data_IF_261594305804
#
_entry.id   IF_261594305804
#
_cell.length_a   1.000
_cell.length_b   1.000
_cell.length_c   1.000
_cell.angle_alpha   90.00
_cell.angle_beta   90.00
_cell.angle_gamma   90.00
#
_symmetry.space_group_name_H-M   'P 1'
#
loop_
_entity.id
_entity.type
_entity.pdbx_description
1 polymer ?
#
# COMPACT_ATOMS: atom_id res chain seq x y z
N UNK A 1 31.18 7.35 19.66
CA UNK A 1 30.72 7.06 18.70
C UNK A 1 29.26 6.13 19.27
N UNK A 2 28.70 5.68 20.54
CA UNK A 2 27.12 5.77 20.53
C UNK A 2 26.22 6.93 20.17
N UNK A 3 26.75 7.84 20.48
CA UNK A 3 26.02 9.22 20.11
C UNK A 3 25.30 8.99 18.73
N UNK A 4 26.54 8.48 18.10
CA UNK A 4 26.81 8.76 16.38
C UNK A 4 25.35 7.47 15.82
N UNK A 5 25.49 6.19 17.11
CA UNK A 5 24.48 5.15 16.33
C UNK A 5 23.07 5.89 16.87
N UNK A 6 23.43 6.24 17.68
CA UNK A 6 21.74 6.43 18.51
C UNK A 6 21.21 7.60 17.45
N UNK A 7 22.23 8.91 17.08
CA UNK A 7 21.03 9.73 16.12
C UNK A 7 21.05 8.98 14.82
N UNK A 8 21.81 7.80 14.12
CA UNK A 8 21.16 6.86 12.73
C UNK A 8 20.01 6.21 13.74
N UNK A 9 19.73 5.42 14.75
CA UNK A 9 18.51 4.97 15.15
C UNK A 9 17.61 5.83 15.15
N UNK A 10 17.77 7.07 16.03
CA UNK A 10 16.92 8.25 15.72
C UNK A 10 16.23 8.64 14.10
N UNK A 11 16.98 9.03 13.87
CA UNK A 11 16.86 9.26 12.00
C UNK A 11 16.15 8.38 11.57
N UNK A 12 16.14 6.86 11.62
CA UNK A 12 15.65 5.89 11.03
C UNK A 12 14.14 5.66 12.05
N UNK A 13 14.14 5.76 12.87
CA UNK A 13 12.94 5.94 13.62
C UNK A 13 11.78 7.01 13.03
N UNK A 14 12.72 8.16 12.85
CA UNK A 14 11.58 9.16 12.28
C UNK A 14 11.63 8.87 10.81
N UNK A 15 12.02 8.20 10.09
CA UNK A 15 11.63 8.13 8.79
C UNK A 15 10.64 6.77 8.50
N UNK A 16 10.47 6.16 9.60
CA UNK A 16 8.98 5.11 9.81
C UNK A 16 8.15 5.75 9.90
N UNK A 17 8.48 7.02 10.73
CA UNK A 17 6.94 7.63 11.40
C UNK A 17 6.76 8.87 10.28
N UNK A 18 7.38 9.43 9.51
CA UNK A 18 7.53 10.26 8.41
C UNK A 18 6.60 10.13 7.23
N UNK A 19 7.14 8.52 6.71
CA UNK A 19 6.20 7.88 5.94
C UNK A 19 4.48 8.03 5.64
N UNK A 20 3.83 7.20 7.17
CA UNK A 20 2.48 7.77 7.01
C UNK A 20 1.66 8.84 7.00
N UNK A 21 2.64 9.75 8.00
CA UNK A 21 2.56 11.19 8.53
C UNK A 21 2.34 11.87 6.96
N UNK A 22 3.52 12.08 6.39
CA UNK A 22 3.50 12.28 4.48
C UNK A 22 1.60 12.16 3.69
N UNK A 23 2.06 10.65 3.57
CA UNK A 23 0.61 9.83 3.44
C UNK A 23 -0.65 11.08 3.79
N UNK A 24 -0.66 10.98 5.35
CA UNK A 24 -2.11 11.58 5.50
C UNK A 24 -2.19 13.19 5.00
N UNK A 25 -1.21 13.59 5.03
CA UNK A 25 -0.74 14.96 4.64
C UNK A 25 -1.39 15.20 2.65
N UNK A 26 -0.61 14.48 1.70
CA UNK A 26 -1.00 14.32 1.08
C UNK A 26 -2.25 14.06 0.50
N UNK A 27 -3.02 12.80 1.05
CA UNK A 27 -4.54 12.11 0.92
C UNK A 27 -5.58 13.52 1.47
N UNK A 28 -5.25 14.28 2.69
CA UNK A 28 -5.55 15.12 2.86
C UNK A 28 -5.99 16.24 2.04
N UNK A 29 -4.59 16.81 1.59
CA UNK A 29 -4.66 17.29 -0.05
C UNK A 29 -5.32 17.27 -1.14
N UNK A 30 -5.26 16.09 -1.39
CA UNK A 30 -6.03 15.22 -2.59
C UNK A 30 -7.73 15.35 -2.00
N UNK A 31 -7.86 15.16 -0.77
CA UNK A 31 -9.57 15.32 -0.56
C UNK A 31 -10.29 16.56 -0.85
N UNK A 32 -9.29 17.13 -0.33
CA UNK A 32 -9.91 18.86 -0.65
C UNK A 32 -9.94 18.95 -2.26
N UNK A 33 -9.07 18.66 -2.58
CA UNK A 33 -8.65 18.94 -3.93
C UNK A 33 -9.94 18.02 -4.97
N UNK A 34 -10.60 17.08 -4.87
CA UNK A 34 -11.53 16.14 -5.27
C UNK A 34 -12.37 16.81 -5.74
N UNK A 35 -13.02 17.93 -4.99
CA UNK A 35 -14.02 18.64 -5.42
C UNK A 35 -13.71 19.38 -6.73
N UNK A 36 -12.64 19.83 -7.15
CA UNK A 36 -12.33 20.07 -8.83
C UNK A 36 -11.88 19.30 -9.85
N UNK A 37 -11.87 17.99 -9.49
CA UNK A 37 -12.03 16.46 -10.31
C UNK A 37 -13.33 16.09 -10.90
N UNK A 38 -14.24 16.61 -9.67
CA UNK A 38 -15.60 15.61 -9.86
C UNK A 38 -16.73 16.62 -10.55
N UNK A 39 -16.06 18.08 -10.55
CA UNK A 39 -17.03 18.94 -10.77
C UNK A 39 -17.86 19.94 -10.05
N UNK A 40 -17.63 19.48 -8.95
CA UNK A 40 -18.97 20.15 -7.53
C UNK A 40 -18.87 21.43 -6.91
N UNK A 41 -17.47 22.43 -7.60
CA UNK A 41 -17.39 23.37 -6.75
C UNK A 41 -17.81 24.36 -7.02
N UNK A 42 -18.04 25.38 -6.41
CA UNK A 42 -19.02 26.50 -6.76
C UNK A 42 -18.67 27.48 -7.22
N UNK A 43 -16.89 27.55 -7.88
CA UNK A 43 -15.97 28.20 -8.53
C UNK A 43 -16.42 27.89 -9.89
N UNK A 44 -16.59 26.79 -10.40
CA UNK A 44 -17.01 26.30 -11.92
C UNK A 44 -17.63 27.05 -12.64
N UNK A 45 -17.24 27.89 -14.12
CA UNK A 45 -18.12 28.15 -15.24
C UNK A 45 -18.78 27.22 -15.81
N UNK A 46 -20.21 27.25 -15.91
CA UNK A 46 -20.89 26.70 -17.36
C UNK A 46 -20.77 25.47 -17.92
N UNK A 47 -19.00 25.57 -18.37
CA UNK A 47 -18.47 25.41 -19.87
C UNK A 47 -17.57 24.17 -19.59
N UNK A 48 -17.84 23.53 -18.04
CA UNK A 48 -16.94 21.85 -18.13
C UNK A 48 -17.31 21.04 -17.28
N UNK A 49 -18.30 21.07 -17.88
CA UNK A 49 -19.41 19.36 -17.53
C UNK A 49 -18.64 18.51 -18.76
N UNK A 50 -17.82 18.42 -19.41
CA UNK A 50 -17.38 17.51 -20.11
C UNK A 50 -15.82 17.28 -19.68
N UNK A 51 -15.49 17.49 -18.41
CA UNK A 51 -13.82 17.68 -18.09
C UNK A 51 -13.99 16.93 -17.09
N UNK A 52 -14.70 16.75 -16.07
CA UNK A 52 -14.60 16.31 -14.75
C UNK A 52 -15.00 14.98 -14.95
N UNK A 53 -14.19 14.01 -13.77
CA UNK A 53 -14.62 12.08 -13.96
C UNK A 53 -15.69 12.16 -13.46
N UNK A 54 -16.10 10.75 -13.73
CA UNK A 54 -17.03 10.28 -12.60
C UNK A 54 -17.16 9.90 -11.73
N UNK A 55 -18.03 9.53 -10.75
CA UNK A 55 -17.87 8.61 -9.49
C UNK A 55 -17.30 7.51 -9.29
N UNK A 56 -17.76 6.30 -10.38
CA UNK A 56 -17.02 5.84 -10.72
C UNK A 56 -16.30 5.32 -11.39
N UNK A 57 -16.46 5.97 -12.31
CA UNK A 57 -14.43 5.91 -13.01
C UNK A 57 -13.74 6.43 -11.42
N UNK A 58 -13.72 7.21 -10.73
CA UNK A 58 -12.95 7.53 -9.70
C UNK A 58 -12.68 6.39 -8.74
N UNK A 59 -13.92 5.79 -8.17
CA UNK A 59 -13.86 4.38 -7.30
C UNK A 59 -12.71 3.45 -8.20
N UNK A 60 -13.05 3.18 -9.19
CA UNK A 60 -12.30 2.12 -10.38
C UNK A 60 -10.95 2.64 -10.50
N UNK A 61 -10.94 3.74 -10.48
CA UNK A 61 -9.02 4.87 -10.80
C UNK A 61 -8.81 4.79 -9.71
N UNK A 62 -9.41 4.56 -8.17
CA UNK A 62 -8.59 4.48 -6.98
C UNK A 62 -8.06 2.81 -6.84
N UNK A 63 -8.75 1.92 -7.07
CA UNK A 63 -8.43 0.61 -6.69
C UNK A 63 -7.45 -0.40 -7.64
N UNK A 64 -7.26 0.42 -8.89
CA UNK A 64 -6.03 0.25 -10.15
C UNK A 64 -5.03 0.03 -9.58
N UNK A 65 -4.23 1.51 -9.42
CA UNK A 65 -3.40 1.49 -9.12
C UNK A 65 -2.71 1.13 -7.30
N UNK A 66 -3.67 0.94 -6.42
CA UNK A 66 -3.66 0.03 -5.36
C UNK A 66 -3.35 -1.45 -5.65
N UNK A 67 -3.84 -2.43 -6.83
CA UNK A 67 -4.19 -3.52 -6.55
C UNK A 67 -2.38 -3.94 -7.68
N UNK A 68 -2.13 -2.90 -8.76
CA UNK A 68 -0.88 -2.90 -9.22
C UNK A 68 0.69 -2.80 -8.32
N UNK A 69 0.30 -1.80 -6.87
CA UNK A 69 1.35 -1.09 -6.22
C UNK A 69 1.52 -2.84 -5.16
N UNK A 70 0.07 -3.79 -4.63
CA UNK A 70 -0.16 -4.96 -4.08
C UNK A 70 0.93 -5.96 -4.74
N UNK A 71 0.42 -6.00 -6.00
CA UNK A 71 0.99 -6.54 -6.91
C UNK A 71 3.02 -6.79 -7.11
N UNK A 72 3.29 -5.38 -7.20
CA UNK A 72 5.05 -5.16 -7.32
C UNK A 72 5.22 -5.48 -6.11
N UNK A 73 4.93 -5.02 -4.85
CA UNK A 73 5.37 -5.37 -3.57
C UNK A 73 5.64 -6.90 -3.45
N UNK A 74 4.25 -7.01 -3.37
CA UNK A 74 4.36 -9.33 -3.28
C UNK A 74 5.54 -9.61 -3.83
N UNK A 75 5.87 -9.08 -5.38
CA UNK A 75 7.22 -9.83 -6.07
C UNK A 75 8.22 -9.84 -5.26
N UNK A 76 8.53 -8.96 -4.48
CA UNK A 76 9.46 -8.44 -3.77
C UNK A 76 9.90 -9.02 -2.86
N UNK A 77 9.07 -9.51 -1.99
CA UNK A 77 9.20 -10.13 -0.61
C UNK A 77 9.76 -11.84 -0.68
N UNK A 78 9.95 -12.64 -1.91
CA UNK A 78 10.78 -13.49 -2.31
C UNK A 78 11.55 -13.03 -3.22
N UNK A 79 11.79 -12.54 -3.84
CA UNK A 79 12.77 -12.04 -5.02
C UNK A 79 13.99 -11.17 -4.57
N UNK A 80 14.06 -10.62 -2.84
CA UNK A 80 14.44 -9.70 -2.16
C UNK A 80 15.62 -10.84 -1.48
N UNK A 81 14.88 -11.73 -0.87
CA UNK A 81 15.75 -13.11 -0.47
C UNK A 81 16.62 -13.59 -1.11
N UNK A 82 16.25 -14.06 -2.35
CA UNK A 82 17.09 -14.28 -3.43
C UNK A 82 17.94 -13.57 -3.83
N UNK A 83 18.00 -12.08 -3.94
CA UNK A 83 18.80 -11.38 -4.41
C UNK A 83 19.96 -11.01 -3.23
N UNK A 84 19.42 -11.33 -1.70
CA UNK A 84 20.13 -11.26 -0.57
C UNK A 84 21.30 -12.06 0.00
N UNK A 85 20.53 -13.43 -0.94
CA UNK A 85 21.52 -15.01 -0.64
C UNK A 85 22.47 -14.98 -1.28
N UNK A 86 22.13 -14.15 -2.87
CA UNK A 86 23.42 -14.41 -4.02
C UNK A 86 24.19 -13.25 -3.79
N UNK A 87 23.85 -11.86 -2.72
CA UNK A 87 24.84 -11.26 -2.43
C UNK A 87 25.58 -11.80 -1.01
N UNK A 88 25.38 -12.40 -0.22
CA UNK A 88 26.17 -12.63 0.98
C UNK A 88 26.81 -14.02 0.74
N UNK A 89 26.74 -14.71 0.16
CA UNK A 89 27.98 -15.51 -0.62
C UNK A 89 27.70 -16.59 0.61
N UNK A 90 27.37 -17.66 0.33
CA UNK A 90 27.22 -19.38 1.40
C UNK A 90 27.77 -19.21 2.67
N UNK A 91 27.93 -18.52 3.63
CA UNK A 91 28.70 -18.49 4.73
C UNK A 91 27.22 -18.19 5.72
N UNK A 92 26.83 -17.00 5.27
CA UNK A 92 25.67 -16.58 6.08
C UNK A 92 24.11 -16.88 6.45
N UNK A 93 24.13 -18.19 5.01
CA UNK A 93 23.37 -18.96 4.88
C UNK A 93 22.03 -19.56 5.75
N UNK A 94 23.05 -19.91 6.85
CA UNK A 94 22.12 -20.64 7.48
C UNK A 94 21.65 -19.97 8.82
N UNK A 95 21.68 -18.93 8.89
CA UNK A 95 20.71 -18.34 10.16
C UNK A 95 19.99 -16.99 9.17
N UNK A 96 19.26 -16.78 7.82
CA UNK A 96 18.80 -15.85 7.20
C UNK A 96 17.96 -16.37 6.36
N UNK A 97 18.10 -17.57 5.96
CA UNK A 97 16.52 -18.00 4.89
C UNK A 97 15.88 -18.41 5.14
N UNK A 98 14.67 -17.82 4.58
CA UNK A 98 13.59 -18.52 5.28
C UNK A 98 12.77 -20.04 5.01
N UNK A 99 13.65 -20.82 4.16
CA UNK A 99 13.72 -21.86 3.83
C UNK A 99 14.38 -23.41 5.08
N UNK A 100 15.31 -22.50 6.12
CA UNK A 100 15.84 -23.19 7.33
C UNK A 100 15.14 -22.79 8.45
N UNK A 101 14.48 -21.86 8.67
CA UNK A 101 13.39 -21.72 9.70
C UNK A 101 12.68 -22.79 9.90
N UNK A 102 12.61 -23.73 10.87
CA UNK A 102 11.78 -25.06 10.99
C UNK A 102 10.25 -25.13 11.06
N UNK A 103 10.00 -23.90 10.03
CA UNK A 103 8.33 -24.19 9.78
C UNK A 103 8.03 -24.55 8.41
N UNK A 104 7.10 -25.11 8.05
CA UNK A 104 6.66 -25.74 7.14
C UNK A 104 6.41 -24.65 6.00
N UNK A 105 6.59 -24.95 4.81
CA UNK A 105 6.87 -24.13 3.49
C UNK A 105 5.69 -23.37 3.28
N UNK A 106 4.36 -23.88 3.67
CA UNK A 106 2.95 -23.13 3.60
C UNK A 106 2.70 -21.96 5.05
N UNK A 107 3.22 -22.91 5.96
CA UNK A 107 2.75 -21.73 7.24
C UNK A 107 3.98 -20.45 7.00
N UNK A 108 5.14 -20.04 6.30
CA UNK A 108 5.87 -19.58 6.18
C UNK A 108 5.43 -18.26 5.32
N UNK A 109 4.73 -18.87 4.02
CA UNK A 109 4.34 -18.27 2.88
C UNK A 109 2.94 -17.44 3.66
N UNK A 110 2.35 -17.75 4.67
CA UNK A 110 0.96 -17.22 5.23
C UNK A 110 1.20 -16.46 6.11
N UNK A 111 2.69 -16.24 6.98
CA UNK A 111 2.89 -15.37 8.10
C UNK A 111 3.82 -14.43 7.34
N UNK A 112 4.70 -14.90 5.67
CA UNK A 112 4.52 -12.96 4.85
C UNK A 112 3.68 -12.29 4.09
N UNK A 113 2.92 -13.61 4.48
CA UNK A 113 1.27 -12.99 3.43
C UNK A 113 0.68 -11.64 4.26
N UNK A 114 0.15 -12.22 5.91
CA UNK A 114 -0.22 -12.08 7.00
C UNK A 114 0.58 -10.93 7.54
N UNK A 115 1.97 -10.70 7.84
CA UNK A 115 3.05 -9.50 8.06
C UNK A 115 2.51 -8.32 6.94
N UNK A 116 3.13 -9.05 5.74
CA UNK A 116 2.52 -7.68 4.49
C UNK A 116 1.16 -7.59 4.30
N UNK A 117 0.34 -8.03 4.66
CA UNK A 117 -0.95 -7.17 5.03
C UNK A 117 -1.58 -6.31 5.88
N UNK A 118 -0.99 -6.74 7.07
CA UNK A 118 -1.33 -6.23 8.25
C UNK A 118 -0.01 -4.88 8.25
N UNK A 119 1.18 -4.98 7.32
CA UNK A 119 1.41 -3.78 7.45
C UNK A 119 1.29 -2.86 6.58
N UNK A 120 0.84 -3.30 5.20
CA UNK A 120 0.27 -2.25 4.34
C UNK A 120 -1.53 -1.73 4.85
N UNK A 121 -2.14 -2.36 5.49
CA UNK A 121 -3.28 -1.89 6.32
C UNK A 121 -2.76 -1.06 7.26
N UNK A 122 -1.85 -1.25 7.93
CA UNK A 122 -1.91 -0.34 9.40
C UNK A 122 -0.88 1.62 8.91
N UNK A 123 0.32 0.57 7.81
CA UNK A 123 0.84 1.54 7.26
C UNK A 123 0.90 2.93 5.96
N UNK A 124 0.08 2.14 5.70
CA UNK A 124 -0.45 2.96 3.94
C UNK A 124 -2.20 3.05 4.20
N UNK A 125 -2.94 1.94 4.47
CA UNK A 125 -4.47 2.45 4.47
C UNK A 125 -4.67 3.16 5.64
N UNK A 126 -4.25 3.10 6.85
CA UNK A 126 -5.13 3.65 8.09
C UNK A 126 -4.66 5.30 8.25
N UNK A 127 -3.40 5.46 7.32
CA UNK A 127 -3.20 6.67 7.19
C UNK A 127 -3.74 8.01 5.82
N UNK A 128 -4.31 7.02 5.42
CA UNK A 128 -4.77 7.48 3.97
C UNK A 128 -6.11 7.79 4.48
N UNK A 129 -6.90 6.61 5.11
CA UNK A 129 -8.19 7.16 5.91
C UNK A 129 -8.19 8.32 6.56
N UNK A 130 -7.50 8.19 7.54
CA UNK A 130 -6.63 9.31 8.93
C UNK A 130 -7.35 10.81 8.17
N UNK A 131 -5.89 10.52 6.82
CA UNK A 131 -5.67 12.18 6.29
C UNK A 131 -7.19 12.34 5.24
N UNK A 132 -8.19 11.38 4.91
CA UNK A 132 -9.74 11.92 4.16
C UNK A 132 -10.06 12.17 5.39
N UNK A 133 -10.34 11.74 6.54
CA UNK A 133 -10.80 12.58 8.14
C UNK A 133 -10.38 13.83 7.71
N UNK A 134 -9.45 14.32 8.26
CA UNK A 134 -8.78 15.17 8.51
C UNK A 134 -9.27 16.28 7.36
N UNK A 135 -9.14 16.03 5.85
CA UNK A 135 -9.78 16.67 4.91
C UNK A 135 -11.23 17.01 5.04
N UNK A 136 -11.96 16.10 5.52
CA UNK A 136 -13.33 16.41 5.74
C UNK A 136 -13.41 17.45 7.41
N UNK A 137 -13.27 17.04 8.00
CA UNK A 137 -13.14 18.17 9.04
C UNK A 137 -12.68 19.46 8.67
N UNK A 138 -11.46 19.52 8.20
CA UNK A 138 -10.96 21.14 7.50
C UNK A 138 -11.73 21.72 6.44
N UNK A 139 -12.54 20.73 5.88
CA UNK A 139 -13.84 21.35 5.27
C UNK A 139 -15.36 21.98 5.72
N UNK A 140 -15.80 21.17 6.88
CA UNK A 140 -16.32 21.83 8.31
C UNK A 140 -16.28 23.16 8.84
N UNK A 141 -14.45 23.38 8.87
CA UNK A 141 -14.51 24.71 9.83
C UNK A 141 -13.91 25.98 8.49
N UNK A 142 -13.66 25.22 7.21
CA UNK A 142 -12.95 26.21 6.42
C UNK A 142 -14.02 26.94 4.61
N UNK A 143 -15.39 26.55 5.56
CA UNK A 143 -16.27 27.03 4.28
C UNK A 143 -16.15 25.98 2.86
N UNK A 144 -15.27 24.80 2.94
CA UNK A 144 -14.78 23.97 1.54
C UNK A 144 -15.78 23.12 1.71
N UNK A 145 -16.76 23.00 0.87
CA UNK A 145 -17.19 21.72 0.44
C UNK A 145 -16.81 20.55 -0.49
N UNK A 146 -16.35 19.50 0.80
CA UNK A 146 -15.41 18.04 0.43
C UNK A 146 -16.73 17.26 0.03
N UNK A 147 -16.37 16.71 -0.91
CA UNK A 147 -17.82 15.88 -1.73
C UNK A 147 -17.53 14.30 -1.05
N UNK A 148 -17.34 14.08 0.35
CA UNK A 148 -17.09 12.82 1.11
C UNK A 148 -17.87 12.91 1.99
N UNK A 149 -18.40 12.00 2.30
CA UNK A 149 -19.35 11.31 3.80
C UNK A 149 -18.42 10.79 5.03
N UNK A 150 -18.92 10.92 6.09
CA UNK A 150 -17.69 10.20 7.00
C UNK A 150 -18.43 8.74 7.28
N UNK A 151 -19.64 8.89 6.76
CA UNK A 151 -19.95 6.89 6.85
C UNK A 151 -19.46 6.62 5.62
N UNK A 152 -18.77 7.46 4.88
CA UNK A 152 -18.19 6.15 3.34
C UNK A 152 -16.69 5.91 3.87
N UNK A 153 -16.17 6.65 5.09
CA UNK A 153 -14.75 6.29 5.31
C UNK A 153 -14.05 4.85 5.49
N UNK A 154 -15.25 3.82 6.47
CA UNK A 154 -15.17 2.56 7.28
C UNK A 154 -15.04 1.69 5.97
N UNK A 155 -16.18 1.85 5.08
CA UNK A 155 -16.43 1.09 4.04
C UNK A 155 -15.18 1.06 3.00
N UNK A 156 -14.44 2.33 2.57
CA UNK A 156 -13.06 2.52 1.40
C UNK A 156 -12.34 2.01 2.30
N UNK A 157 -12.42 2.09 3.44
CA UNK A 157 -11.02 0.99 4.04
C UNK A 157 -11.26 -0.38 3.82
N UNK A 158 -12.60 -0.90 4.17
CA UNK A 158 -12.67 -2.09 3.49
C UNK A 158 -12.79 -2.29 2.40
N UNK A 159 -12.88 -1.80 1.14
CA UNK A 159 -12.71 -2.02 -0.25
C UNK A 159 -11.80 -1.65 -0.63
N UNK A 160 -10.67 -0.96 0.16
CA UNK A 160 -9.04 -0.54 -0.11
C UNK A 160 -8.37 -2.09 0.82
N UNK A 161 -8.42 -2.40 1.74
CA UNK A 161 -8.69 -3.48 2.24
C UNK A 161 -8.55 -5.03 1.57
N UNK A 162 -9.06 -4.91 0.98
CA UNK A 162 -9.91 -6.52 0.03
C UNK A 162 -8.86 -6.71 -1.19
N UNK A 163 -8.76 -4.66 -1.56
CA UNK A 163 -8.15 -4.61 -2.99
C UNK A 163 -6.64 -5.28 -2.66
N UNK A 164 -5.91 -4.76 -1.36
CA UNK A 164 -4.60 -5.02 -1.45
C UNK A 164 -4.42 -6.44 -1.01
N UNK A 165 -5.33 -7.38 -0.55
CA UNK A 165 -5.31 -8.72 -0.19
C UNK A 165 -5.46 -9.43 -1.29
N UNK A 166 -6.50 -9.00 -2.07
CA UNK A 166 -6.52 -10.00 -3.31
C UNK A 166 -4.74 -9.11 -4.74
N UNK A 167 -3.95 -8.44 -4.58
CA UNK A 167 -3.27 -8.22 -5.38
C UNK A 167 -2.43 -9.18 -4.63
N UNK A 168 -2.00 -8.90 -3.26
CA UNK A 168 -1.51 -9.74 -2.41
C UNK A 168 -1.09 -11.33 -2.91
N UNK A 169 -2.67 -11.52 -3.00
CA UNK A 169 -2.50 -13.29 -2.91
C UNK A 169 -2.34 -14.06 -4.09
N UNK A 170 -2.19 -13.00 -5.31
CA UNK A 170 -2.26 -12.84 -6.41
C UNK A 170 -0.80 -12.98 -6.71
N UNK A 171 0.19 -12.22 -6.00
CA UNK A 171 1.52 -12.06 -5.82
C UNK A 171 2.28 -13.87 -5.82
N UNK A 172 1.62 -13.57 -4.41
CA UNK A 172 2.00 -14.80 -3.43
C UNK A 172 1.50 -16.01 -4.16
N UNK A 173 -0.18 -16.37 -5.03
CA UNK A 173 0.21 -17.46 -5.92
C UNK A 173 1.06 -17.52 -6.92
N UNK A 174 1.37 -16.33 -7.91
CA UNK A 174 2.18 -16.11 -8.44
C UNK A 174 3.65 -16.93 -8.05
N UNK A 175 4.50 -16.71 -7.15
CA UNK A 175 5.41 -16.71 -6.44
C UNK A 175 5.52 -18.44 -5.80
N UNK A 176 4.63 -18.97 -5.87
CA UNK A 176 4.29 -20.59 -5.42
C UNK A 176 4.09 -20.87 -6.86
N UNK A 177 4.04 -21.00 -7.48
CA UNK A 177 3.33 -21.70 -9.26
C UNK A 177 4.96 -21.56 -9.33
N UNK A 178 5.79 -20.45 -9.51
CA UNK A 178 7.10 -20.12 -10.07
C UNK A 178 8.06 -21.35 -9.24
N UNK A 179 7.68 -21.74 -8.01
CA UNK A 179 8.76 -22.92 -7.20
C UNK A 179 8.45 -23.97 -7.50
N UNK A 180 7.01 -24.06 -7.59
CA UNK A 180 7.03 -25.29 -7.88
C UNK A 180 7.38 -25.84 -9.56
N UNK A 181 8.13 -25.70 -10.33
CA UNK A 181 9.00 -26.11 -11.63
C UNK A 181 7.46 -26.67 -12.54
N UNK A 182 7.81 -27.18 -13.86
CA UNK A 182 7.12 -28.21 -14.72
C UNK A 182 5.58 -28.62 -13.86
N UNK A 183 4.55 -29.10 -14.91
CA UNK A 183 4.59 -28.47 -15.93
C UNK A 183 3.45 -26.53 -16.26
N UNK A 184 4.33 -25.89 -14.37
CA UNK A 184 3.48 -24.26 -14.50
C UNK A 184 4.23 -23.45 -15.00
N UNK A 185 5.31 -23.67 -15.18
CA UNK A 185 6.51 -22.64 -15.45
C UNK A 185 6.95 -23.41 -17.46
N UNK A 186 6.89 -22.80 -18.06
CA UNK A 186 7.43 -22.63 -19.70
C UNK A 186 9.06 -22.16 -19.63
N UNK A 187 9.40 -20.85 -18.97
CA UNK A 187 10.38 -20.14 -19.15
C UNK A 187 11.32 -19.51 -17.40
N UNK A 188 11.03 -20.59 -16.98
CA UNK A 188 12.03 -20.62 -15.25
C UNK A 188 12.08 -22.25 -14.96
N UNK A 189 13.20 -22.18 -13.98
CA UNK A 189 13.97 -23.38 -13.77
C UNK A 189 12.76 -24.68 -13.43
#
# INVERSE_FOLDING_TARGET
>A
REEWRENIDFAKKRQIVLFPLLLTLVTMVTTIGLQFLVGDSAAQSSNMETKSFTWDQLRFGLHLPLLFFSLGMGTFAFRGSEAISQRDGNKNHLIAAPAIQPLPNSMAHYAFFAKELVYYALLILTPIVLGMSFGILLGEFGAITTPLEWSSLPWTWLAMFTTIAQGLAISFLASSLWMRGRPFTVVGP
#
